data_IF_030424586311
#
_entry.id   IF_030424586311
#
_cell.length_a   1.000
_cell.length_b   1.000
_cell.length_c   1.000
_cell.angle_alpha   90.00
_cell.angle_beta   90.00
_cell.angle_gamma   90.00
#
_symmetry.space_group_name_H-M   'P 1'
#
loop_
_entity.id
_entity.type
_entity.pdbx_description
1 polymer ?
#
# COMPACT_ATOMS: atom_id res chain seq x y z
N UNK A 1 -34.91 -24.94 -15.65
CA UNK A 1 -34.62 -22.95 -15.89
C UNK A 1 -33.46 -23.03 -14.39
N UNK A 2 -32.24 -24.19 -14.65
CA UNK A 2 -31.08 -23.36 -15.14
C UNK A 2 -30.78 -22.52 -14.87
N UNK A 3 -29.30 -22.21 -14.05
CA UNK A 3 -28.48 -21.47 -13.30
C UNK A 3 -27.67 -21.73 -12.69
N UNK A 4 -26.64 -22.22 -12.70
CA UNK A 4 -25.51 -22.51 -12.34
C UNK A 4 -24.77 -21.40 -12.43
N UNK A 5 -24.04 -20.51 -11.58
CA UNK A 5 -22.64 -19.97 -11.67
C UNK A 5 -22.24 -20.37 -11.08
N UNK A 6 -21.20 -20.80 -12.05
CA UNK A 6 -19.50 -21.28 -11.69
C UNK A 6 -18.90 -19.67 -11.22
N UNK A 7 -18.60 -19.52 -10.21
CA UNK A 7 -17.34 -18.59 -10.05
C UNK A 7 -16.12 -19.13 -9.93
N UNK A 8 -15.55 -19.05 -11.17
CA UNK A 8 -13.67 -19.52 -11.00
C UNK A 8 -13.27 -18.14 -10.26
N UNK A 9 -12.79 -19.26 -9.36
CA UNK A 9 -11.55 -17.73 -8.55
C UNK A 9 -10.65 -18.10 -8.94
N UNK A 10 -9.89 -17.36 -9.71
CA UNK A 10 -8.63 -17.53 -10.81
C UNK A 10 -7.84 -16.38 -9.82
N UNK A 11 -6.94 -17.44 -8.90
CA UNK A 11 -5.84 -17.10 -8.03
C UNK A 11 -4.37 -16.62 -8.97
N UNK A 12 -4.97 -15.17 -9.79
CA UNK A 12 -3.83 -14.54 -10.07
C UNK A 12 -2.82 -14.20 -9.18
N UNK A 13 -1.68 -15.27 -9.14
CA UNK A 13 -0.75 -15.52 -8.27
C UNK A 13 0.17 -13.37 -8.40
N UNK A 14 0.19 -12.87 -7.21
CA UNK A 14 0.77 -12.05 -7.53
C UNK A 14 2.51 -11.93 -7.59
N UNK A 15 2.67 -11.59 -8.62
CA UNK A 15 4.11 -11.51 -8.96
C UNK A 15 4.75 -10.82 -8.12
N UNK A 16 5.26 -11.50 -6.81
CA UNK A 16 5.95 -10.43 -6.16
C UNK A 16 7.19 -10.15 -6.53
N UNK A 17 7.09 -8.61 -7.27
CA UNK A 17 8.34 -8.10 -7.84
C UNK A 17 9.09 -7.79 -6.62
N UNK A 18 9.95 -8.13 -6.29
CA UNK A 18 10.96 -8.06 -4.64
C UNK A 18 11.78 -7.22 -5.72
N UNK A 19 11.51 -5.87 -5.60
CA UNK A 19 12.32 -4.24 -5.41
C UNK A 19 13.83 -5.14 -5.34
N UNK A 20 14.78 -4.62 -6.11
CA UNK A 20 16.15 -5.34 -6.24
C UNK A 20 16.80 -4.34 -4.71
N UNK A 21 17.48 -4.81 -3.99
CA UNK A 21 17.87 -4.14 -2.74
C UNK A 21 18.83 -2.79 -3.42
N UNK A 22 18.83 -1.89 -3.09
CA UNK A 22 19.52 -0.38 -3.74
C UNK A 22 21.10 -1.56 -3.51
N UNK A 23 21.14 -1.84 -4.54
CA UNK A 23 22.83 -2.30 -4.89
C UNK A 23 23.82 -1.00 -5.11
N UNK A 24 24.14 -0.82 -4.03
CA UNK A 24 25.25 0.02 -3.91
C UNK A 24 26.25 -0.37 -4.87
N UNK A 25 26.13 0.40 -5.93
CA UNK A 25 26.80 1.02 -7.40
C UNK A 25 27.94 1.61 -6.77
N UNK A 26 29.45 0.75 -6.12
CA UNK A 26 30.24 1.11 -5.85
C UNK A 26 30.66 2.59 -6.76
N UNK A 27 30.67 3.79 -6.95
CA UNK A 27 30.63 4.90 -7.39
C UNK A 27 32.20 4.61 -7.70
N UNK A 28 32.83 4.12 -8.57
CA UNK A 28 34.21 3.94 -8.94
C UNK A 28 34.50 5.71 -9.74
N UNK A 29 34.11 6.55 -9.05
CA UNK A 29 34.21 7.58 -9.59
C UNK A 29 36.08 8.11 -10.52
N UNK A 30 36.10 7.20 -11.59
CA UNK A 30 37.11 7.15 -12.73
C UNK A 30 37.61 8.06 -13.11
N UNK A 31 37.11 9.08 -13.38
CA UNK A 31 37.34 10.61 -13.45
C UNK A 31 38.29 10.99 -12.41
N UNK A 32 38.47 10.70 -11.38
CA UNK A 32 39.73 11.30 -10.31
C UNK A 32 41.38 10.06 -11.06
N UNK A 33 41.34 10.25 -12.26
CA UNK A 33 42.18 9.93 -12.56
C UNK A 33 43.66 10.91 -12.41
N UNK A 34 44.64 10.52 -10.74
CA UNK A 34 45.31 11.38 -10.24
C UNK A 34 46.01 12.11 -11.46
N UNK A 35 46.54 13.06 -11.43
CA UNK A 35 46.84 13.89 -12.08
C UNK A 35 48.29 13.20 -11.87
N UNK A 36 49.09 13.19 -13.12
CA UNK A 36 50.21 12.30 -13.26
C UNK A 36 51.09 13.16 -12.43
N UNK A 37 51.94 12.36 -10.89
CA UNK A 37 53.23 13.02 -10.47
C UNK A 37 53.69 14.08 -11.31
N UNK A 38 53.44 15.61 -10.75
CA UNK A 38 54.01 16.71 -11.49
C UNK A 38 55.65 16.15 -11.74
N UNK A 39 56.13 15.93 -12.51
CA UNK A 39 57.46 15.41 -12.98
C UNK A 39 58.80 16.70 -12.50
N UNK A 40 58.87 16.18 -11.58
CA UNK A 40 60.17 17.05 -10.85
C UNK A 40 60.85 17.65 -11.85
N UNK A 41 60.74 18.67 -12.38
CA UNK A 41 61.28 19.25 -13.33
C UNK A 41 63.07 19.13 -13.25
N UNK A 42 63.75 18.19 -13.89
CA UNK A 42 65.20 18.07 -13.18
C UNK A 42 65.80 19.36 -13.62
N UNK A 43 66.31 19.55 -12.54
CA UNK A 43 67.74 21.39 -12.41
C UNK A 43 68.01 21.55 -14.05
N UNK A 44 67.86 22.93 -14.34
CA UNK A 44 68.40 22.90 -15.73
C UNK A 44 69.65 22.55 -15.47
N UNK A 45 70.49 22.00 -15.72
CA UNK A 45 71.84 21.89 -16.07
C UNK A 45 72.53 22.52 -17.37
N UNK A 46 72.82 23.38 -16.89
CA UNK A 46 73.38 24.83 -18.19
C UNK A 46 73.94 23.58 -18.88
N UNK A 47 73.61 23.07 -19.85
CA UNK A 47 73.94 22.52 -21.31
C UNK A 47 75.03 23.81 -22.21
N UNK A 48 75.50 24.41 -21.71
CA UNK A 48 76.34 25.42 -22.56
C UNK A 48 76.41 24.96 -23.69
N UNK A 49 75.81 25.81 -24.36
CA UNK A 49 75.72 25.64 -26.03
C UNK A 49 76.46 26.03 -26.94
N UNK A 50 77.76 25.58 -27.05
CA UNK A 50 78.93 25.90 -27.94
C UNK A 50 78.75 26.46 -29.14
N UNK A 51 78.11 25.98 -29.81
CA UNK A 51 77.66 26.27 -31.49
C UNK A 51 76.54 26.69 -31.52
N UNK A 52 76.89 27.34 -32.54
CA UNK A 52 75.25 28.33 -32.88
C UNK A 52 74.43 26.63 -33.74
N UNK A 53 74.67 26.19 -34.37
CA UNK A 53 73.87 24.73 -34.64
C UNK A 53 73.16 23.98 -33.94
N UNK A 54 74.05 23.93 -32.64
CA UNK A 54 72.98 23.19 -31.44
C UNK A 54 72.34 24.23 -30.75
N UNK A 55 72.45 25.49 -31.23
CA UNK A 55 71.11 26.21 -30.48
C UNK A 55 70.22 26.03 -31.34
N UNK A 56 70.26 26.08 -32.60
CA UNK A 56 69.00 25.82 -33.99
C UNK A 56 68.68 25.26 -33.25
N UNK A 57 69.08 23.53 -33.53
CA UNK A 57 68.40 22.20 -32.97
C UNK A 57 67.66 22.41 -31.67
N UNK A 58 68.23 22.84 -30.58
CA UNK A 58 67.67 23.08 -29.30
C UNK A 58 66.44 24.19 -29.33
N UNK A 59 66.16 25.01 -30.28
CA UNK A 59 64.95 25.59 -30.28
C UNK A 59 64.01 25.34 -31.15
N UNK A 60 64.49 24.21 -32.29
CA UNK A 60 63.58 23.37 -33.09
C UNK A 60 63.10 22.57 -32.11
N UNK A 61 63.58 21.97 -31.04
CA UNK A 61 62.84 20.90 -30.37
C UNK A 61 62.37 21.48 -29.09
N UNK A 62 62.45 22.65 -28.74
CA UNK A 62 62.06 23.33 -27.70
C UNK A 62 60.38 23.74 -28.42
N UNK A 63 60.65 24.24 -29.90
CA UNK A 63 59.25 24.80 -30.30
C UNK A 63 58.60 23.64 -30.62
N UNK A 64 58.91 22.23 -31.19
CA UNK A 64 58.23 21.16 -31.22
C UNK A 64 57.40 20.65 -29.99
N UNK A 65 58.28 21.07 -28.74
CA UNK A 65 57.98 20.34 -27.39
C UNK A 65 56.57 21.47 -26.76
N UNK A 66 56.67 22.31 -27.20
CA UNK A 66 55.73 23.41 -26.71
C UNK A 66 54.47 23.47 -27.41
N UNK A 67 54.65 23.04 -28.69
CA UNK A 67 53.26 23.13 -29.36
C UNK A 67 52.78 21.63 -29.18
N UNK A 68 53.44 20.32 -29.09
CA UNK A 68 52.80 19.17 -28.45
C UNK A 68 52.20 19.08 -27.22
N UNK A 69 52.78 20.36 -26.00
CA UNK A 69 52.28 20.50 -25.07
C UNK A 69 50.97 21.15 -24.77
N UNK A 70 50.94 22.15 -25.85
CA UNK A 70 49.43 23.16 -26.14
C UNK A 70 48.70 22.43 -26.79
N UNK A 71 48.91 21.24 -27.59
CA UNK A 71 48.16 19.97 -28.21
C UNK A 71 47.25 19.34 -27.10
N UNK A 72 47.97 18.91 -26.00
CA UNK A 72 47.94 18.04 -25.22
C UNK A 72 46.97 18.69 -24.06
N UNK A 73 47.39 20.43 -23.57
CA UNK A 73 46.66 21.06 -22.94
C UNK A 73 45.12 21.18 -23.57
N UNK A 74 45.31 21.40 -24.53
CA UNK A 74 43.76 21.66 -25.50
C UNK A 74 43.03 20.87 -25.41
N UNK A 75 43.32 19.29 -26.12
CA UNK A 75 42.71 17.86 -25.84
C UNK A 75 42.23 17.57 -24.02
N UNK A 76 42.98 18.36 -23.30
CA UNK A 76 42.70 17.87 -21.45
C UNK A 76 41.57 18.97 -21.29
N UNK A 77 41.43 19.87 -21.75
CA UNK A 77 40.16 20.66 -21.25
C UNK A 77 38.90 20.29 -22.65
N UNK A 78 39.53 20.44 -23.70
CA UNK A 78 37.90 19.64 -24.45
C UNK A 78 37.59 18.43 -23.93
N UNK A 79 37.97 17.65 -22.85
CA UNK A 79 37.79 16.23 -22.22
C UNK A 79 36.98 16.91 -20.91
N UNK A 80 37.75 17.71 -20.09
CA UNK A 80 37.30 18.43 -18.90
C UNK A 80 36.20 18.99 -19.29
N UNK A 81 35.76 19.79 -20.11
CA UNK A 81 34.18 19.91 -20.66
C UNK A 81 33.48 18.66 -20.73
N UNK A 82 33.69 17.90 -21.76
CA UNK A 82 32.95 16.90 -22.10
C UNK A 82 32.04 16.24 -20.84
N UNK A 83 32.86 16.07 -19.98
CA UNK A 83 32.78 15.17 -18.70
C UNK A 83 32.12 16.30 -17.88
N UNK A 84 32.39 17.19 -17.66
CA UNK A 84 31.57 18.28 -16.60
C UNK A 84 29.76 18.36 -18.07
N UNK A 85 29.80 18.39 -18.68
CA UNK A 85 28.39 18.24 -19.66
C UNK A 85 27.73 16.63 -19.73
N UNK A 86 28.81 15.83 -19.50
CA UNK A 86 28.27 14.31 -19.02
C UNK A 86 27.65 14.56 -17.99
N UNK A 87 28.37 14.47 -16.88
CA UNK A 87 27.76 14.74 -15.37
C UNK A 87 26.89 15.67 -15.07
N UNK A 88 26.74 16.47 -15.17
CA UNK A 88 25.52 17.78 -15.34
C UNK A 88 24.00 16.75 -15.98
N UNK A 89 24.67 16.49 -17.16
CA UNK A 89 23.10 15.54 -18.08
C UNK A 89 23.10 14.31 -17.13
N UNK A 90 23.64 13.69 -16.52
CA UNK A 90 23.61 12.63 -15.68
C UNK A 90 22.85 12.50 -14.26
N UNK A 91 23.17 13.97 -13.61
CA UNK A 91 22.87 14.12 -12.29
C UNK A 91 21.36 14.97 -12.70
N UNK A 92 20.90 15.77 -13.77
CA UNK A 92 19.98 15.89 -13.97
C UNK A 92 18.46 14.90 -13.97
N UNK A 93 19.78 14.07 -14.82
CA UNK A 93 18.92 12.55 -15.32
C UNK A 93 18.21 11.72 -14.09
N UNK A 94 18.80 11.85 -13.26
CA UNK A 94 19.12 11.08 -11.80
C UNK A 94 17.95 12.05 -10.89
N UNK A 95 18.23 12.66 -11.30
CA UNK A 95 16.96 13.71 -10.15
C UNK A 95 15.78 13.53 -10.20
N UNK A 96 15.43 14.09 -11.95
CA UNK A 96 13.48 14.01 -12.55
C UNK A 96 13.81 12.18 -12.33
N UNK A 97 14.21 11.24 -12.43
CA UNK A 97 14.18 9.97 -12.52
C UNK A 97 13.70 9.72 -10.72
N UNK A 98 13.98 10.08 -9.91
CA UNK A 98 13.96 10.78 -8.30
C UNK A 98 12.93 11.19 -7.81
N UNK A 99 12.87 11.93 -8.76
CA UNK A 99 11.52 12.79 -8.46
C UNK A 99 10.00 12.50 -9.10
N UNK A 100 10.23 11.68 -10.22
CA UNK A 100 9.07 11.22 -10.95
C UNK A 100 9.26 9.72 -9.98
N UNK A 101 9.98 8.59 -9.62
CA UNK A 101 9.45 7.69 -8.87
C UNK A 101 8.89 8.34 -7.10
N UNK A 102 9.26 9.43 -6.75
CA UNK A 102 8.88 10.31 -5.53
C UNK A 102 7.51 10.31 -5.91
N UNK A 103 6.79 10.82 -7.17
CA UNK A 103 5.00 11.45 -7.05
C UNK A 103 4.97 10.69 -7.27
N UNK A 104 5.26 9.40 -7.94
CA UNK A 104 4.18 7.97 -8.29
C UNK A 104 3.94 7.45 -7.01
N UNK A 105 4.77 6.88 -6.11
CA UNK A 105 5.26 6.65 -4.75
C UNK A 105 4.14 7.62 -3.76
N UNK A 106 4.44 9.23 -3.95
CA UNK A 106 2.24 9.62 -3.37
C UNK A 106 1.31 9.67 -4.04
N UNK A 107 1.25 9.51 -5.06
CA UNK A 107 -0.19 9.31 -6.01
C UNK A 107 -0.90 7.59 -5.43
N UNK A 108 0.33 6.30 -5.32
CA UNK A 108 0.19 5.46 -4.99
C UNK A 108 -0.39 5.46 -3.62
N UNK A 109 0.43 5.80 -2.69
CA UNK A 109 -0.21 5.95 -0.87
C UNK A 109 -1.51 6.56 -0.47
N UNK A 110 -1.49 8.01 -1.63
CA UNK A 110 -3.11 8.43 -1.65
C UNK A 110 -4.03 7.72 -2.39
N UNK A 111 -4.08 7.05 -3.19
CA UNK A 111 -4.67 5.82 -4.20
C UNK A 111 -4.99 4.58 -2.79
N UNK A 112 -4.43 4.65 -2.05
CA UNK A 112 -4.14 3.17 -0.75
C UNK A 112 -5.09 4.20 0.64
N UNK A 113 -5.04 5.47 0.72
CA UNK A 113 -5.97 6.00 1.71
C UNK A 113 -7.20 5.76 1.05
N UNK A 114 -6.95 6.27 0.04
CA UNK A 114 -8.79 6.05 -0.50
C UNK A 114 -9.53 5.01 -0.41
N UNK A 115 -8.75 3.97 -0.68
CA UNK A 115 -9.14 2.30 -1.12
C UNK A 115 -9.66 2.31 0.85
N UNK A 116 -8.38 2.33 1.66
CA UNK A 116 -8.96 2.46 3.08
C UNK A 116 -9.98 2.89 3.57
N UNK A 117 -10.32 3.82 3.16
CA UNK A 117 -11.52 4.97 3.48
C UNK A 117 -12.41 4.42 3.39
N UNK A 118 -12.65 4.32 1.80
CA UNK A 118 -13.93 3.53 1.65
C UNK A 118 -14.37 2.30 2.36
N UNK A 119 -13.10 1.28 2.20
CA UNK A 119 -13.50 0.00 3.04
C UNK A 119 -13.68 -0.07 4.37
N UNK A 120 -13.39 1.20 5.56
CA UNK A 120 -13.39 1.65 6.38
C UNK A 120 -15.29 2.26 6.46
N UNK A 121 -15.67 2.89 5.93
CA UNK A 121 -17.00 3.21 5.54
C UNK A 121 -18.44 1.85 5.22
N UNK A 122 -17.53 0.98 4.70
CA UNK A 122 -18.37 0.10 4.09
C UNK A 122 -18.57 -0.61 5.10
N UNK A 123 -17.29 -1.00 6.45
CA UNK A 123 -17.07 -1.63 7.31
C UNK A 123 -18.65 -1.34 8.56
N UNK A 124 -18.42 0.15 8.71
CA UNK A 124 -18.83 0.90 9.84
C UNK A 124 -20.15 0.72 9.25
N UNK A 125 -20.87 1.01 7.93
CA UNK A 125 -22.07 1.00 7.59
C UNK A 125 -22.82 -0.78 8.00
N UNK A 126 -21.88 -1.62 7.46
CA UNK A 126 -22.70 -3.30 7.68
C UNK A 126 -22.44 -3.61 9.27
N UNK A 127 -21.78 -3.02 10.09
CA UNK A 127 -21.84 -2.97 11.46
C UNK A 127 -22.98 -2.69 12.33
N UNK A 128 -23.71 -1.47 11.55
CA UNK A 128 -24.44 0.04 11.52
C UNK A 128 -25.96 -1.49 11.95
N UNK A 129 -25.62 -1.71 10.26
CA UNK A 129 -26.88 -2.87 9.75
C UNK A 129 -27.31 -3.61 11.18
N UNK A 130 -26.17 -4.69 11.32
CA UNK A 130 -26.10 -5.54 11.99
C UNK A 130 -26.97 -4.79 13.15
N UNK A 131 -26.41 -3.98 13.64
CA UNK A 131 -26.83 -3.37 15.04
C UNK A 131 -28.10 -3.17 15.22
N UNK A 132 -28.89 -2.57 13.84
CA UNK A 132 -30.24 -2.24 13.70
C UNK A 132 -30.87 -3.53 13.73
N UNK A 133 -30.41 -4.73 12.87
CA UNK A 133 -31.23 -5.95 13.03
C UNK A 133 -31.29 -6.46 14.01
N UNK A 134 -30.14 -6.45 15.17
CA UNK A 134 -30.06 -7.33 16.31
C UNK A 134 -31.39 -6.42 17.50
N UNK A 135 -31.20 -4.94 17.33
CA UNK A 135 -32.21 -4.34 18.21
C UNK A 135 -33.81 -4.54 17.66
N UNK A 136 -33.96 -4.59 15.97
CA UNK A 136 -35.40 -5.00 15.58
C UNK A 136 -35.79 -6.50 16.22
N UNK A 137 -34.85 -7.47 16.30
CA UNK A 137 -34.92 -8.96 16.72
C UNK A 137 -35.02 -8.74 18.41
N UNK A 138 -34.75 -8.12 19.30
CA UNK A 138 -34.58 -7.61 20.75
C UNK A 138 -36.05 -6.93 21.05
N UNK A 139 -36.26 -5.98 20.23
CA UNK A 139 -37.50 -5.66 20.01
C UNK A 139 -38.91 -6.53 19.93
N UNK A 140 -38.65 -7.01 19.22
CA UNK A 140 -39.86 -8.04 18.60
C UNK A 140 -39.91 -9.25 19.84
N UNK A 141 -38.42 -9.75 20.12
CA UNK A 141 -38.64 -10.63 21.40
C UNK A 141 -39.49 -10.38 22.24
N UNK A 142 -39.51 -8.57 23.09
CA UNK A 142 -39.98 -8.30 24.00
C UNK A 142 -41.32 -8.11 23.65
N UNK A 143 -41.64 -7.40 22.72
CA UNK A 143 -43.19 -7.77 22.22
C UNK A 143 -44.14 -9.14 22.72
N UNK A 144 -43.81 -10.18 22.59
CA UNK A 144 -44.20 -11.69 22.88
C UNK A 144 -44.34 -11.28 24.32
N UNK A 145 -43.54 -11.14 25.02
CA UNK A 145 -43.90 -11.44 26.63
C UNK A 145 -45.28 -10.98 27.15
N UNK A 146 -45.77 -9.85 26.87
CA UNK A 146 -46.90 -9.14 26.70
C UNK A 146 -47.99 -10.12 26.49
N UNK A 147 -48.34 -10.47 25.56
CA UNK A 147 -48.85 -11.34 24.91
C UNK A 147 -48.79 -12.80 25.22
N UNK A 148 -47.66 -12.81 25.35
CA UNK A 148 -47.55 -14.59 26.70
C UNK A 148 -48.39 -14.02 27.93
N UNK A 149 -48.50 -13.24 28.55
CA UNK A 149 -49.00 -13.07 29.59
C UNK A 149 -50.28 -13.08 29.63
N UNK A 150 -50.59 -12.67 28.55
CA UNK A 150 -51.68 -11.99 28.59
C UNK A 150 -52.69 -13.66 28.40
N UNK A 151 -52.22 -14.33 27.51
CA UNK A 151 -52.76 -16.02 27.12
C UNK A 151 -52.63 -16.85 28.75
N UNK A 152 -51.56 -16.69 29.99
CA UNK A 152 -51.62 -16.98 30.84
C UNK A 152 -52.30 -16.28 32.21
N UNK A 153 -52.41 -15.36 32.09
CA UNK A 153 -53.81 -14.76 32.69
C UNK A 153 -55.45 -14.67 32.12
N UNK A 154 -55.76 -15.22 30.88
CA UNK A 154 -56.89 -15.85 30.18
C UNK A 154 -57.14 -17.43 31.52
N UNK A 155 -56.01 -17.86 30.72
CA UNK A 155 -55.99 -19.30 31.50
C UNK A 155 -56.08 -19.41 32.73
N UNK A 156 -55.50 -18.75 33.89
CA UNK A 156 -55.50 -18.17 35.02
C UNK A 156 -57.32 -18.34 35.49
N UNK A 157 -57.46 -17.71 35.06
CA UNK A 157 -59.12 -16.71 35.00
C UNK A 157 -60.34 -17.95 35.00
N UNK A 158 -59.87 -18.98 33.76
CA UNK A 158 -60.97 -19.93 33.55
C UNK A 158 -60.73 -21.35 34.45
N UNK A 159 -59.71 -21.26 34.84
CA UNK A 159 -59.26 -22.18 36.39
C UNK A 159 -60.00 -22.01 37.42
N UNK A 160 -60.25 -20.66 38.05
CA UNK A 160 -61.26 -20.42 39.00
C UNK A 160 -62.47 -20.36 38.59
N UNK A 161 -63.06 -20.98 37.46
CA UNK A 161 -64.53 -21.04 37.45
C UNK A 161 -64.93 -22.34 38.39
N UNK A 162 -66.48 -22.58 38.53
CA UNK A 162 -66.45 -23.67 39.43
C UNK A 162 -66.60 -25.00 39.01
N UNK A 163 -66.24 -25.77 39.38
CA UNK A 163 -65.83 -27.17 38.78
C UNK A 163 -67.41 -27.68 37.94
N UNK A 164 -68.38 -27.41 37.84
CA UNK A 164 -69.47 -27.50 36.82
C UNK A 164 -69.42 -26.75 35.29
N UNK A 165 -68.18 -25.91 34.91
CA UNK A 165 -68.36 -24.97 34.39
C UNK A 165 -67.00 -25.32 33.72
N UNK A 166 -66.52 -25.73 34.43
CA UNK A 166 -65.11 -26.09 33.96
C UNK A 166 -65.15 -27.54 32.54
N UNK A 167 -65.21 -26.84 31.68
CA UNK A 167 -65.19 -27.90 30.41
C UNK A 167 -64.46 -27.50 29.21
N UNK A 168 -63.63 -28.43 28.95
CA UNK A 168 -62.22 -28.15 27.85
C UNK A 168 -63.05 -27.55 26.09
N UNK A 169 -63.57 -26.41 26.85
CA UNK A 169 -64.26 -25.55 24.93
C UNK A 169 -62.81 -25.59 24.18
N UNK A 170 -63.57 -25.44 22.95
CA UNK A 170 -62.67 -25.33 21.81
C UNK A 170 -61.55 -23.96 22.09
N UNK A 171 -62.00 -22.98 22.92
CA UNK A 171 -61.54 -21.87 23.39
C UNK A 171 -60.11 -21.38 23.91
N UNK A 172 -60.22 -23.02 24.73
CA UNK A 172 -59.36 -23.27 25.69
C UNK A 172 -58.15 -23.52 25.22
N UNK A 173 -58.65 -25.23 24.01
CA UNK A 173 -57.71 -25.70 23.21
C UNK A 173 -56.89 -24.31 22.17
N UNK A 174 -57.46 -23.80 21.62
CA UNK A 174 -57.32 -22.19 21.04
C UNK A 174 -56.11 -21.34 21.52
N UNK A 175 -56.37 -21.08 22.99
CA UNK A 175 -55.73 -20.66 23.66
C UNK A 175 -54.20 -21.27 23.88
N UNK A 176 -54.15 -22.50 24.78
CA UNK A 176 -53.50 -23.36 24.95
C UNK A 176 -52.68 -23.36 23.61
N UNK A 177 -52.95 -23.45 22.25
CA UNK A 177 -52.25 -23.28 20.74
C UNK A 177 -51.70 -21.59 20.65
N UNK A 178 -52.07 -21.27 21.14
CA UNK A 178 -51.71 -19.28 20.93
C UNK A 178 -50.63 -19.19 21.52
N UNK A 179 -50.67 -19.68 22.77
CA UNK A 179 -49.29 -20.15 23.84
C UNK A 179 -48.40 -20.26 23.17
N UNK A 180 -48.24 -21.97 23.14
CA UNK A 180 -47.58 -22.34 22.54
C UNK A 180 -47.02 -21.87 21.14
N UNK A 181 -47.12 -21.50 20.45
CA UNK A 181 -46.75 -20.91 19.08
C UNK A 181 -45.91 -19.57 19.37
N UNK A 182 -46.70 -18.65 20.87
CA UNK A 182 -46.15 -17.75 20.94
C UNK A 182 -44.50 -17.71 21.71
N UNK A 183 -44.76 -18.81 22.39
CA UNK A 183 -43.05 -19.43 23.33
C UNK A 183 -42.12 -19.95 22.15
N UNK A 184 -43.04 -20.90 21.06
CA UNK A 184 -41.85 -20.63 20.46
C UNK A 184 -41.54 -19.85 18.96
N UNK A 185 -42.07 -19.19 19.12
CA UNK A 185 -41.88 -17.80 18.32
C UNK A 185 -40.67 -16.95 18.92
N UNK A 186 -40.73 -16.76 19.88
CA UNK A 186 -40.11 -16.52 21.17
C UNK A 186 -39.09 -16.51 21.14
N UNK A 187 -38.72 -18.41 21.59
CA UNK A 187 -37.26 -19.26 21.70
C UNK A 187 -36.58 -18.70 20.03
N UNK A 188 -37.61 -18.91 18.88
CA UNK A 188 -36.82 -18.88 17.85
C UNK A 188 -36.14 -17.27 17.07
N UNK A 189 -36.54 -16.33 17.90
CA UNK A 189 -36.04 -14.83 18.44
C UNK A 189 -35.15 -14.84 19.38
N UNK A 190 -35.28 -15.73 20.43
CA UNK A 190 -34.19 -15.35 21.09
C UNK A 190 -32.47 -16.42 20.66
N UNK A 191 -32.66 -17.22 19.76
CA UNK A 191 -31.92 -18.53 19.40
C UNK A 191 -31.27 -17.29 18.31
N UNK A 192 -32.21 -16.68 17.30
CA UNK A 192 -31.87 -15.10 16.41
C UNK A 192 -30.96 -14.59 16.90
N UNK A 193 -31.51 -13.91 18.29
CA UNK A 193 -30.51 -12.84 18.53
C UNK A 193 -29.36 -13.39 19.04
N UNK A 194 -29.22 -14.71 19.64
CA UNK A 194 -28.09 -15.79 20.28
C UNK A 194 -26.84 -15.32 18.77
N UNK A 195 -27.41 -15.70 17.82
CA UNK A 195 -26.66 -15.61 16.57
C UNK A 195 -26.09 -14.35 15.76
N UNK A 196 -26.67 -13.43 15.95
CA UNK A 196 -26.20 -11.86 15.70
C UNK A 196 -25.11 -11.50 16.65
N UNK A 197 -25.01 -12.23 17.96
CA UNK A 197 -24.10 -11.17 19.13
C UNK A 197 -22.96 -12.32 18.63
N UNK A 198 -22.84 -13.13 18.08
CA UNK A 198 -21.69 -14.63 18.28
C UNK A 198 -20.77 -13.85 16.84
#
# INVERSE_FOLDING_TARGET
>A
AEGRSTREGGEKAASSTRLPPPGGARFESSCFRRCPPQRVVPPIAAMSMHTPQEWHQHAGFNMTQAQQTHHRSHRQNQTSRRCHDETVTENLGRYNALQGSLEQKVSDSNRLIDMLQRRAESLQNSIDKTRRSLQQVEAAYQDKEPRIQLCLWRMAQREKRPLREQVRDNAETTLEQEKNVLVETQKRLADAAKRTKA
#
